data_IF_388611677518
#
_entry.id   IF_388611677518
#
_cell.length_a   1.000
_cell.length_b   1.000
_cell.length_c   1.000
_cell.angle_alpha   90.00
_cell.angle_beta   90.00
_cell.angle_gamma   90.00
#
_symmetry.space_group_name_H-M   'P 1'
#
loop_
_entity.id
_entity.type
_entity.pdbx_description
1 polymer ?
#
# COMPACT_ATOMS: atom_id res chain seq x y z
N UNK A 1 -4.68 4.01 12.45
CA UNK A 1 -3.28 4.45 12.03
C UNK A 1 -2.21 4.51 13.60
N UNK A 2 -3.03 5.55 14.65
CA UNK A 2 -2.06 5.09 15.61
C UNK A 2 -1.72 4.27 16.35
N UNK A 3 -2.85 3.40 16.55
CA UNK A 3 -2.55 1.77 16.84
C UNK A 3 -1.37 1.10 16.01
N UNK A 4 -1.02 1.45 14.83
CA UNK A 4 -0.29 0.71 13.99
C UNK A 4 1.39 1.52 14.12
N UNK A 5 1.37 2.71 14.07
CA UNK A 5 2.71 3.69 13.88
C UNK A 5 2.94 4.12 15.59
N UNK A 6 2.35 3.89 16.29
CA UNK A 6 2.57 4.99 17.60
C UNK A 6 2.80 3.82 18.94
N UNK A 7 1.74 2.94 18.75
CA UNK A 7 2.24 1.70 19.62
C UNK A 7 2.27 0.47 19.48
N UNK A 8 3.03 0.51 17.76
CA UNK A 8 3.55 -0.91 17.28
C UNK A 8 2.28 -2.11 17.52
N UNK A 9 1.32 -1.81 17.40
CA UNK A 9 0.58 -3.08 17.62
C UNK A 9 0.08 -3.68 16.13
N UNK A 10 1.03 -5.35 16.14
CA UNK A 10 0.96 -6.16 14.94
C UNK A 10 -0.72 -6.44 14.31
N UNK A 11 -1.72 -6.59 15.14
CA UNK A 11 -3.17 -6.78 14.89
C UNK A 11 -4.00 -6.20 14.53
N UNK A 12 -3.88 -5.39 14.16
CA UNK A 12 -4.54 -3.89 13.69
C UNK A 12 -5.14 -4.10 11.93
N UNK A 13 -6.17 -4.11 11.63
CA UNK A 13 -6.67 -4.12 10.41
C UNK A 13 -7.65 -2.78 10.17
N UNK A 14 -6.82 -2.08 9.29
CA UNK A 14 -7.79 -0.88 8.95
C UNK A 14 -9.06 -0.76 8.39
N UNK A 15 -9.63 -1.27 8.35
CA UNK A 15 -11.21 -2.17 7.44
C UNK A 15 -11.56 -0.13 6.90
N UNK A 16 -11.73 0.68 7.21
CA UNK A 16 -12.19 1.89 6.55
C UNK A 16 -11.11 2.40 5.47
N UNK A 17 -9.60 2.09 5.99
CA UNK A 17 -8.55 3.00 4.83
C UNK A 17 -9.16 2.62 3.52
N UNK A 18 -8.61 3.26 2.47
CA UNK A 18 -8.61 3.53 1.01
C UNK A 18 -7.76 3.03 0.40
N UNK A 19 -6.66 3.67 0.80
CA UNK A 19 -5.82 2.11 0.52
C UNK A 19 -5.44 0.82 0.60
N UNK A 20 -5.83 0.67 1.67
CA UNK A 20 -5.45 -1.15 2.48
C UNK A 20 -6.96 -1.83 1.53
N UNK A 21 -7.93 -0.81 1.11
CA UNK A 21 -9.23 -1.79 1.08
C UNK A 21 -9.17 -2.21 -0.96
N UNK A 22 -8.37 -0.76 -1.19
CA UNK A 22 -8.21 -0.95 -2.87
C UNK A 22 -6.87 -2.13 -3.13
N UNK A 23 -5.78 -2.03 -2.18
CA UNK A 23 -5.05 -3.06 -2.11
C UNK A 23 -5.15 -4.28 -1.97
N UNK A 24 -6.53 -4.67 -0.88
CA UNK A 24 -6.93 -5.90 -0.74
C UNK A 24 -7.98 -6.42 -2.17
N UNK A 25 -8.84 -5.41 -2.67
CA UNK A 25 -9.43 -5.34 -4.00
C UNK A 25 -8.43 -5.90 -5.18
N UNK A 26 -7.38 -5.32 -5.20
CA UNK A 26 -5.97 -5.62 -6.23
C UNK A 26 -5.83 -7.18 -5.91
N UNK A 27 -5.38 -7.22 -4.50
CA UNK A 27 -4.73 -8.76 -4.13
C UNK A 27 -6.00 -9.58 -5.08
N UNK A 28 -7.12 -9.54 -3.70
CA UNK A 28 -8.09 -10.73 -4.62
C UNK A 28 -8.97 -10.48 -5.77
N UNK A 29 -8.67 -9.71 -6.35
CA UNK A 29 -8.87 -9.65 -7.66
C UNK A 29 -10.48 -9.05 -7.73
N UNK A 30 -10.88 -8.37 -7.01
CA UNK A 30 -12.36 -8.14 -6.66
C UNK A 30 -12.69 -6.64 -7.81
N UNK A 31 -14.17 -7.55 -8.18
CA UNK A 31 -14.89 -6.41 -8.80
C UNK A 31 -14.70 -4.85 -8.41
N UNK A 32 -15.46 -4.92 -7.17
CA UNK A 32 -15.88 -3.98 -6.40
C UNK A 32 -15.12 -3.58 -4.79
N UNK A 33 -14.94 -2.57 -4.23
CA UNK A 33 -13.88 -2.46 -3.31
C UNK A 33 -14.49 -3.09 -2.38
N UNK A 34 -14.60 -4.07 -1.75
CA UNK A 34 -14.61 -4.73 -0.35
C UNK A 34 -15.28 -3.76 0.72
N UNK A 35 -16.13 -4.19 1.20
CA UNK A 35 -17.25 -3.55 2.57
C UNK A 35 -16.26 -4.15 3.88
N UNK A 36 -16.61 -3.01 4.53
CA UNK A 36 -15.52 -3.61 6.45
C UNK A 36 -15.94 -4.86 6.36
N UNK A 37 -16.96 -5.36 6.48
CA UNK A 37 -17.60 -7.16 6.86
C UNK A 37 -16.70 -7.74 6.08
N UNK A 38 -16.86 -7.74 4.80
CA UNK A 38 -15.97 -9.03 3.91
C UNK A 38 -14.32 -8.48 3.89
N UNK A 39 -13.85 -7.12 4.28
CA UNK A 39 -12.51 -6.82 4.86
C UNK A 39 -11.92 -8.09 6.17
N UNK A 40 -13.14 -8.19 7.42
CA UNK A 40 -12.81 -8.96 7.96
C UNK A 40 -12.80 -10.19 7.81
N UNK A 41 -13.59 -10.71 6.94
CA UNK A 41 -13.18 -12.40 6.54
C UNK A 41 -11.98 -12.54 5.64
N UNK A 42 -11.79 -11.48 4.80
CA UNK A 42 -10.60 -11.97 3.91
C UNK A 42 -9.51 -11.85 4.39
N UNK A 43 -9.33 -10.63 5.29
CA UNK A 43 -8.23 -10.69 6.16
C UNK A 43 -8.49 -11.79 7.40
N UNK A 44 -9.10 -12.80 7.45
CA UNK A 44 -8.83 -13.75 9.05
C UNK A 44 -7.51 -14.35 8.79
N UNK A 45 -7.17 -14.89 7.80
CA UNK A 45 -6.04 -15.88 7.20
C UNK A 45 -4.29 -14.73 7.84
N UNK A 46 -5.07 -13.33 7.93
CA UNK A 46 -3.72 -12.59 8.37
C UNK A 46 -3.68 -12.18 9.65
N UNK A 47 -4.43 -13.26 10.76
CA UNK A 47 -3.99 -12.82 12.24
C UNK A 47 -3.14 -13.88 12.14
N UNK A 48 -1.91 -13.25 13.24
CA UNK A 48 -1.96 -12.56 14.41
C UNK A 48 -0.98 -11.02 13.68
N UNK A 49 -1.25 -11.08 12.61
CA UNK A 49 -0.18 -10.03 12.27
C UNK A 49 -0.83 -8.94 10.95
N UNK A 50 -2.19 -8.14 10.80
CA UNK A 50 -3.11 -7.78 9.98
C UNK A 50 -2.37 -6.55 9.81
N UNK A 51 -1.52 -6.00 10.72
CA UNK A 51 -1.01 -4.48 10.56
C UNK A 51 0.32 -4.43 9.74
N UNK A 52 1.16 -5.57 9.80
CA UNK A 52 1.89 -6.07 8.30
C UNK A 52 1.34 -6.44 6.89
N UNK A 53 0.01 -6.96 6.64
CA UNK A 53 -0.51 -7.15 5.82
C UNK A 53 -1.66 -5.81 5.44
N UNK A 54 -1.61 -5.03 6.55
CA UNK A 54 -1.95 -3.26 5.71
C UNK A 54 -1.04 -2.49 5.10
N UNK A 55 -0.35 -2.69 5.75
CA UNK A 55 1.19 -2.05 5.15
C UNK A 55 1.79 -2.55 3.80
N UNK A 56 1.96 -4.03 3.74
CA UNK A 56 1.88 -4.45 2.08
C UNK A 56 0.64 -4.38 1.16
N UNK A 57 -0.28 -3.73 1.64
CA UNK A 57 -1.48 -2.66 0.75
C UNK A 57 -1.22 -2.05 0.38
N UNK A 58 -0.90 -0.87 1.00
CA UNK A 58 -0.08 0.50 0.38
C UNK A 58 1.23 0.36 -0.29
N UNK A 59 1.91 -0.56 -0.15
CA UNK A 59 2.80 -0.70 -1.00
C UNK A 59 2.45 -1.25 -2.33
N UNK A 60 1.64 -2.40 -2.18
CA UNK A 60 0.76 -3.07 -3.33
C UNK A 60 0.23 -2.04 -4.18
N UNK A 61 -0.78 -1.16 -3.91
CA UNK A 61 -1.32 -0.07 -4.53
C UNK A 61 -0.71 0.98 -4.70
N UNK A 62 0.56 1.61 -4.15
CA UNK A 62 1.81 2.29 -5.01
C UNK A 62 2.19 1.31 -6.37
N UNK A 63 2.64 0.16 -6.53
CA UNK A 63 3.61 -0.67 -7.23
C UNK A 63 2.23 -0.64 -8.65
N UNK A 64 0.75 -0.56 -8.12
CA UNK A 64 -0.04 -0.58 -9.48
C UNK A 64 -0.26 0.56 -9.82
N UNK A 65 -0.34 1.60 -9.12
CA UNK A 65 -0.73 3.09 -9.20
C UNK A 65 -0.04 4.01 -9.66
N UNK A 66 1.20 3.42 -10.44
CA UNK A 66 2.04 4.17 -10.90
C UNK A 66 1.35 3.89 -12.13
N UNK A 67 0.55 5.14 -12.66
CA UNK A 67 0.25 5.61 -14.22
C UNK A 67 1.73 6.16 -14.46
N UNK A 68 2.41 5.33 -15.25
CA UNK A 68 3.29 5.51 -15.94
C UNK A 68 3.62 7.40 -16.15
N UNK A 69 4.26 8.12 -15.39
CA UNK A 69 5.13 9.19 -15.34
C UNK A 69 6.01 9.04 -15.98
N UNK A 70 6.58 7.95 -16.61
CA UNK A 70 7.70 7.57 -17.44
C UNK A 70 7.27 8.24 -18.86
N UNK A 71 6.17 8.37 -18.78
CA UNK A 71 5.94 9.15 -20.34
C UNK A 71 6.22 10.36 -20.39
N UNK A 72 6.38 11.51 -19.52
CA UNK A 72 6.60 12.95 -18.97
C UNK A 72 8.00 12.75 -18.55
N UNK A 73 8.65 12.08 -18.07
CA UNK A 73 9.69 12.10 -17.36
C UNK A 73 10.95 11.93 -18.46
N UNK A 74 10.42 10.76 -19.83
CA UNK A 74 11.08 11.12 -21.15
C UNK A 74 11.63 11.94 -21.70
N UNK A 75 11.30 13.39 -21.39
CA UNK A 75 11.82 14.53 -22.28
C UNK A 75 12.73 15.49 -20.74
N UNK A 76 13.32 14.61 -19.90
CA UNK A 76 14.09 15.90 -18.39
C UNK A 76 15.07 14.60 -18.48
N UNK A 77 14.58 13.12 -18.71
CA UNK A 77 15.93 12.08 -18.75
C UNK A 77 17.56 12.30 -18.96
N UNK A 78 17.29 13.60 -19.81
CA UNK A 78 19.01 13.89 -20.71
C UNK A 78 19.85 14.97 -19.69
N UNK A 79 19.23 15.66 -18.35
CA UNK A 79 19.96 16.48 -17.93
C UNK A 79 20.66 16.34 -16.37
N UNK A 80 20.12 15.21 -15.68
CA UNK A 80 20.35 15.10 -14.04
C UNK A 80 21.27 13.78 -13.80
N UNK A 81 21.80 13.55 -15.02
CA UNK A 81 23.12 12.20 -14.50
C UNK A 81 24.34 12.75 -13.64
N UNK A 82 23.92 13.62 -12.52
CA UNK A 82 24.66 14.15 -11.80
C UNK A 82 24.66 13.78 -10.23
N UNK A 83 23.29 13.31 -9.60
CA UNK A 83 22.86 13.57 -8.33
C UNK A 83 22.19 11.95 -7.64
N UNK A 84 22.27 10.94 -7.61
CA UNK A 84 21.81 9.95 -7.19
C UNK A 84 22.45 9.87 -5.76
N UNK A 85 21.65 10.07 -4.77
CA UNK A 85 21.93 9.86 -3.77
C UNK A 85 20.72 9.11 -3.04
N UNK A 86 21.30 7.97 -3.13
CA UNK A 86 20.98 6.74 -2.50
C UNK A 86 21.09 6.75 -1.25
N UNK A 87 19.89 7.94 -0.12
CA UNK A 87 20.31 7.36 1.18
C UNK A 87 19.44 8.56 1.57
N UNK A 88 18.77 7.92 2.77
CA UNK A 88 17.64 8.98 4.15
C UNK A 88 16.50 8.79 3.04
N UNK A 89 14.90 8.40 3.66
CA UNK A 89 15.04 7.93 5.02
C UNK A 89 13.55 6.73 4.91
N UNK A 90 14.21 5.35 5.88
CA UNK A 90 13.46 5.51 7.23
C UNK A 90 12.98 6.86 7.43
#
# INVERSE_FOLDING_TARGET
MFMIFSLHRPDVLPVNDLGVRKGVQLLYSLEDLPMPPQMKQLCEKWKSYRSTGAWYMWRFVEWKGTPTTSATIAGERNELRGQVGWRLWW
#
